data_IF_594661857549
#
_entry.id   IF_594661857549
#
_cell.length_a   1.000
_cell.length_b   1.000
_cell.length_c   1.000
_cell.angle_alpha   90.00
_cell.angle_beta   90.00
_cell.angle_gamma   90.00
#
_symmetry.space_group_name_H-M   'P 1'
#
loop_
_entity.id
_entity.type
_entity.pdbx_description
1 polymer ?
#
# COMPACT_ATOMS: atom_id res chain seq x y z
N UNK A 1 -10.24 -18.13 -23.71
CA UNK A 1 -9.84 -18.17 -22.04
C UNK A 1 -9.61 -17.03 -21.59
N UNK A 2 -10.02 -16.04 -20.48
CA UNK A 2 -9.34 -15.02 -20.17
C UNK A 2 -8.21 -14.57 -19.55
N UNK A 3 -7.32 -13.89 -20.02
CA UNK A 3 -5.78 -14.27 -19.02
C UNK A 3 -6.21 -13.81 -17.81
N UNK A 4 -5.21 -14.35 -16.81
CA UNK A 4 -5.28 -13.66 -15.54
C UNK A 4 -3.66 -13.06 -14.82
N UNK A 5 -3.42 -12.45 -14.74
CA UNK A 5 -2.63 -11.39 -13.93
C UNK A 5 -2.45 -11.67 -12.31
N UNK A 6 -1.99 -12.15 -11.24
CA UNK A 6 -1.82 -12.24 -10.08
C UNK A 6 -0.87 -11.21 -9.53
N UNK A 7 -1.20 -10.46 -8.84
CA UNK A 7 0.07 -9.43 -8.09
C UNK A 7 -0.30 -9.72 -6.71
N UNK A 8 0.91 -10.48 -5.95
CA UNK A 8 1.10 -10.91 -4.75
C UNK A 8 2.37 -10.37 -4.31
N UNK A 9 2.77 -10.41 -3.01
CA UNK A 9 4.18 -10.39 -2.26
C UNK A 9 4.31 -11.23 -1.06
N UNK A 10 5.45 -11.22 -0.84
CA UNK A 10 6.05 -11.88 0.42
C UNK A 10 5.61 -11.57 1.89
N UNK A 11 5.07 -10.22 1.95
CA UNK A 11 4.99 -9.60 3.15
C UNK A 11 3.82 -8.53 2.45
N UNK A 12 3.09 -8.00 3.63
CA UNK A 12 2.07 -6.86 3.76
C UNK A 12 2.42 -5.85 3.42
N UNK A 13 1.83 -4.60 2.84
CA UNK A 13 2.26 -3.21 2.50
C UNK A 13 3.22 -3.06 1.41
N UNK A 14 3.33 -3.75 0.82
CA UNK A 14 4.49 -4.34 -0.09
C UNK A 14 4.84 -3.26 -1.03
N UNK A 15 3.60 -3.13 -1.98
CA UNK A 15 3.24 -1.78 -2.94
C UNK A 15 2.44 -2.66 -4.00
N UNK A 16 1.64 -3.52 -3.44
CA UNK A 16 0.93 -4.57 -4.78
C UNK A 16 -0.18 -3.34 -5.14
N UNK A 17 -1.09 -2.97 -4.74
CA UNK A 17 -1.96 -1.91 -4.87
C UNK A 17 -1.27 -1.03 -6.13
N UNK A 18 -0.17 -0.65 -5.55
CA UNK A 18 0.66 0.35 -6.68
C UNK A 18 0.78 0.21 -7.98
N UNK A 19 1.54 -1.32 -7.88
CA UNK A 19 1.97 -1.75 -9.24
C UNK A 19 0.29 -2.32 -10.12
N UNK A 20 -1.02 -2.32 -9.46
CA UNK A 20 -1.98 -2.80 -10.12
C UNK A 20 -2.58 -2.13 -10.72
N UNK A 21 -2.48 -0.62 -9.88
CA UNK A 21 -2.99 0.80 -10.40
C UNK A 21 -1.89 1.06 -11.92
N UNK A 22 -0.47 1.01 -11.58
CA UNK A 22 -0.08 1.75 -12.30
C UNK A 22 0.36 0.96 -13.81
N UNK A 23 0.17 -0.98 -13.67
CA UNK A 23 -0.34 -1.70 -14.77
C UNK A 23 -1.63 -0.99 -15.34
N UNK A 24 -2.80 -1.22 -14.29
CA UNK A 24 -3.86 -0.99 -15.02
C UNK A 24 -3.78 0.24 -16.10
N UNK A 25 -3.40 1.34 -15.71
CA UNK A 25 -3.41 2.45 -16.19
C UNK A 25 -2.81 2.63 -17.34
N UNK A 26 -1.70 2.04 -17.60
CA UNK A 26 -0.78 1.64 -18.69
C UNK A 26 -1.54 0.81 -19.44
N UNK A 27 -2.57 -0.01 -19.24
CA UNK A 27 -3.09 -0.71 -19.91
C UNK A 27 -4.00 -0.40 -20.46
N UNK A 28 -5.21 0.48 -19.79
CA UNK A 28 -6.23 1.18 -20.54
C UNK A 28 -6.02 2.16 -21.42
N UNK A 29 -4.43 2.72 -21.23
CA UNK A 29 -3.82 3.82 -22.10
C UNK A 29 -3.44 3.33 -23.11
N UNK A 30 -3.20 2.16 -23.84
CA UNK A 30 -3.02 1.52 -24.70
C UNK A 30 -4.29 0.98 -25.20
N UNK A 31 -5.61 1.25 -25.00
CA UNK A 31 -6.82 0.61 -25.36
C UNK A 31 -7.20 -0.87 -25.04
N UNK A 32 -6.25 -1.26 -24.25
CA UNK A 32 -6.70 -2.54 -23.58
C UNK A 32 -7.91 -2.52 -22.39
N UNK A 33 -8.96 -3.86 -22.75
CA UNK A 33 -9.74 -4.48 -21.62
C UNK A 33 -8.75 -4.61 -20.62
N UNK A 34 -9.12 -4.27 -19.53
CA UNK A 34 -9.12 -4.72 -17.97
C UNK A 34 -9.84 -4.82 -16.99
N UNK A 35 -9.72 -6.18 -16.49
CA UNK A 35 -10.88 -6.02 -15.01
C UNK A 35 -9.44 -6.16 -13.55
N UNK A 36 -10.50 -5.12 -12.53
CA UNK A 36 -9.36 -5.35 -11.81
C UNK A 36 -10.26 -6.20 -10.40
N UNK A 37 -9.75 -6.69 -9.64
CA UNK A 37 -10.61 -7.47 -8.17
C UNK A 37 -9.70 -7.91 -6.97
N UNK A 38 -9.98 -7.76 -5.72
CA UNK A 38 -8.93 -8.75 -5.08
C UNK A 38 -9.84 -9.95 -4.59
N UNK A 39 -9.41 -11.22 -4.83
CA UNK A 39 -10.27 -12.48 -4.71
C UNK A 39 -10.84 -12.76 -2.55
N UNK A 40 -9.38 -12.61 -1.50
CA UNK A 40 -10.06 -12.35 -0.55
C UNK A 40 -10.04 -10.65 0.09
N UNK A 41 -10.61 -10.06 0.08
CA UNK A 41 -11.06 -8.78 0.53
C UNK A 41 -10.36 -8.32 2.16
N UNK A 42 -9.43 -7.29 2.21
CA UNK A 42 -8.77 -6.83 3.20
C UNK A 42 -9.97 -5.97 4.47
N UNK A 43 -10.41 -5.21 3.60
CA UNK A 43 -10.86 -4.15 3.82
C UNK A 43 -12.53 -3.78 3.12
N UNK A 44 -13.97 -4.15 3.96
CA UNK A 44 -15.25 -3.80 3.48
C UNK A 44 -15.43 -2.78 4.51
N UNK A 45 -16.14 -1.29 3.57
CA UNK A 45 -16.90 -0.17 4.64
C UNK A 45 -18.25 -0.69 4.84
N UNK A 46 -18.36 -1.50 5.39
CA UNK A 46 -19.80 -2.03 5.74
C UNK A 46 -21.01 -1.06 6.26
N UNK A 47 -21.93 -0.34 4.81
CA UNK A 47 -22.79 0.45 5.24
C UNK A 47 -24.12 0.22 6.39
N UNK A 48 -24.11 -1.59 6.73
CA UNK A 48 -24.45 -2.36 7.46
C UNK A 48 -23.91 -3.47 7.86
N UNK A 49 -23.34 -3.41 9.70
CA UNK A 49 -23.21 -4.73 10.14
C UNK A 49 -24.34 -5.66 10.48
N UNK A 50 -25.10 -5.63 9.97
CA UNK A 50 -25.81 -6.73 10.07
C UNK A 50 -26.15 -7.64 8.62
N UNK A 51 -25.82 -7.24 7.53
CA UNK A 51 -25.49 -8.31 6.51
C UNK A 51 -24.18 -8.94 6.86
N UNK A 52 -24.32 -9.82 6.74
CA UNK A 52 -23.14 -11.19 7.30
C UNK A 52 -22.84 -11.73 5.92
N UNK A 53 -23.74 -11.27 4.65
CA UNK A 53 -23.38 -12.14 3.35
C UNK A 53 -22.27 -11.35 2.59
N UNK A 54 -20.78 -11.63 2.24
CA UNK A 54 -20.07 -11.01 1.93
C UNK A 54 -20.01 -11.31 0.54
N UNK A 55 -20.86 -12.36 -0.19
CA UNK A 55 -20.98 -12.14 -1.53
C UNK A 55 -21.27 -11.15 -2.27
N UNK A 56 -20.40 -10.99 -3.04
CA UNK A 56 -20.63 -10.08 -4.22
C UNK A 56 -20.15 -8.24 -4.12
N UNK A 57 -19.69 -8.59 -2.31
CA UNK A 57 -18.80 -6.96 -1.92
C UNK A 57 -17.52 -6.61 -2.85
N UNK A 58 -17.46 -5.45 -3.28
CA UNK A 58 -16.09 -5.13 -3.85
C UNK A 58 -15.13 -5.13 -2.41
N UNK A 59 -13.79 -5.27 -2.60
CA UNK A 59 -12.57 -4.43 -1.69
C UNK A 59 -12.71 -2.70 -1.70
N UNK A 60 -12.22 -2.01 -0.85
CA UNK A 60 -11.89 -0.72 -0.75
C UNK A 60 -10.73 -0.35 -1.45
N UNK A 61 -9.60 -0.93 -1.33
CA UNK A 61 -8.44 -0.99 -2.33
C UNK A 61 -9.06 -1.35 -4.01
N UNK A 62 -10.14 -2.36 -4.36
CA UNK A 62 -10.26 -2.12 -5.87
C UNK A 62 -10.83 -0.98 -5.90
N UNK A 63 -12.00 -0.69 -5.32
CA UNK A 63 -13.02 0.21 -5.58
C UNK A 63 -12.52 1.91 -5.76
N UNK A 64 -11.63 2.00 -5.14
CA UNK A 64 -10.59 3.36 -5.24
C UNK A 64 -9.77 3.08 -6.57
N UNK A 65 -9.42 1.89 -7.05
CA UNK A 65 -8.61 1.80 -8.03
C UNK A 65 -9.56 2.11 -9.23
N UNK A 66 -10.51 1.34 -9.32
CA UNK A 66 -11.47 1.76 -9.99
C UNK A 66 -12.27 3.13 -10.15
N UNK A 67 -12.72 4.29 -9.18
CA UNK A 67 -12.60 5.00 -9.02
C UNK A 67 -11.68 6.19 -9.77
N UNK A 68 -9.88 5.70 -9.56
CA UNK A 68 -9.40 6.25 -9.83
C UNK A 68 -9.05 6.23 -11.37
N UNK A 69 -9.22 5.07 -12.35
CA UNK A 69 -9.38 4.83 -13.77
C UNK A 69 -10.58 5.01 -13.90
N UNK A 70 -11.73 5.09 -13.57
CA UNK A 70 -12.88 5.48 -14.34
C UNK A 70 -13.07 4.21 -15.12
N UNK A 71 -12.61 3.54 -14.12
CA UNK A 71 -13.73 1.92 -14.62
C UNK A 71 -15.11 1.64 -14.25
N UNK A 72 -15.81 0.99 -15.36
CA UNK A 72 -17.24 1.34 -15.04
C UNK A 72 -17.57 -0.41 -14.14
N UNK A 73 -18.30 -0.14 -13.54
CA UNK A 73 -18.70 -1.27 -12.08
C UNK A 73 -18.67 -2.78 -12.63
N UNK A 74 -19.03 -3.26 -13.89
CA UNK A 74 -18.65 -4.48 -14.31
C UNK A 74 -17.33 -4.78 -14.93
N UNK A 75 -16.48 -3.72 -14.54
CA UNK A 75 -14.87 -4.47 -15.08
C UNK A 75 -14.23 -4.09 -13.22
N UNK A 76 -14.95 -4.19 -11.90
CA UNK A 76 -14.42 -4.46 -10.81
C UNK A 76 -15.03 -5.94 -10.18
N UNK A 77 -14.24 -6.62 -9.82
CA UNK A 77 -14.87 -8.37 -9.70
C UNK A 77 -14.69 -8.46 -8.25
N UNK A 78 -15.72 -9.11 -7.88
CA UNK A 78 -16.34 -8.81 -6.52
C UNK A 78 -15.42 -9.86 -5.70
N UNK A 79 -15.20 -9.37 -4.31
CA UNK A 79 -14.69 -10.48 -3.51
C UNK A 79 -15.16 -11.37 -2.88
N UNK A 80 -14.36 -12.57 -2.72
CA UNK A 80 -15.48 -14.54 -2.43
C UNK A 80 -15.15 -14.10 -1.16
N UNK A 81 -14.69 -13.25 -0.28
CA UNK A 81 -13.97 -13.52 1.27
C UNK A 81 -13.87 -12.35 1.98
N UNK A 82 -13.41 -12.09 2.88
CA UNK A 82 -13.19 -11.12 3.75
C UNK A 82 -12.47 -11.60 4.89
N UNK A 83 -11.30 -11.30 4.74
CA UNK A 83 -9.86 -11.35 6.28
C UNK A 83 -10.31 -11.09 7.40
N UNK A 84 -10.84 -11.40 7.79
CA UNK A 84 -10.96 -10.71 9.67
C UNK A 84 -10.72 -11.89 10.66
N UNK A 85 -11.12 -11.37 11.63
CA UNK A 85 -10.76 -12.65 13.04
C UNK A 85 -11.97 -13.07 13.09
N UNK A 86 -12.78 -12.38 12.66
CA UNK A 86 -14.74 -13.18 13.40
C UNK A 86 -14.94 -14.25 11.92
N UNK A 87 -14.83 -14.02 11.00
CA UNK A 87 -14.76 -15.28 9.25
C UNK A 87 -13.90 -16.57 10.00
N UNK A 88 -12.80 -15.93 10.72
CA UNK A 88 -11.32 -16.85 10.74
C UNK A 88 -11.42 -17.89 11.76
N UNK A 89 -12.15 -17.40 12.69
CA UNK A 89 -12.03 -18.22 13.93
C UNK A 89 -13.51 -18.89 13.71
N UNK A 90 -14.93 -18.38 12.80
CA UNK A 90 -15.53 -19.49 12.28
C UNK A 90 -14.98 -20.24 11.35
N UNK A 91 -14.38 -20.37 10.40
CA UNK A 91 -13.51 -21.45 9.64
C UNK A 91 -12.88 -22.21 10.55
N UNK A 92 -12.43 -22.01 11.42
CA UNK A 92 -11.13 -22.82 12.47
C UNK A 92 -12.82 -24.02 13.06
N UNK A 93 -13.11 -23.32 13.89
CA UNK A 93 -14.22 -24.28 14.78
C UNK A 93 -14.72 -25.23 14.11
N UNK A 94 -15.90 -24.86 12.85
CA UNK A 94 -16.22 -25.04 11.71
C UNK A 94 -14.99 -26.12 11.14
N UNK A 95 -13.82 -26.38 11.17
CA UNK A 95 -13.40 -27.18 10.36
C UNK A 95 -13.26 -26.95 8.78
N UNK A 96 -13.54 -25.77 8.48
CA UNK A 96 -14.17 -25.54 7.11
C UNK A 96 -12.23 -25.22 6.52
N UNK A 97 -11.36 -25.87 6.72
CA UNK A 97 -10.03 -25.02 6.31
C UNK A 97 -9.94 -25.45 4.38
N UNK A 98 -11.04 -26.28 4.10
CA UNK A 98 -11.11 -26.70 2.38
C UNK A 98 -11.63 -25.46 1.45
N UNK A 99 -10.90 -25.22 0.52
CA UNK A 99 -11.61 -24.02 -0.36
C UNK A 99 -11.81 -24.93 -1.34
N UNK A 100 -13.09 -24.86 -1.09
CA UNK A 100 -14.15 -25.24 -2.00
C UNK A 100 -15.09 -24.01 -3.07
N UNK A 101 -15.80 -23.38 -2.15
CA UNK A 101 -16.75 -22.78 -2.80
C UNK A 101 -16.08 -21.62 -2.99
N UNK A 102 -15.18 -20.87 -2.49
CA UNK A 102 -14.54 -20.00 -2.98
C UNK A 102 -13.38 -19.62 -4.39
N UNK A 103 -13.14 -20.96 -4.97
CA UNK A 103 -12.31 -21.36 -5.76
C UNK A 103 -13.50 -21.08 -7.34
N UNK A 104 -14.88 -21.86 -6.82
CA UNK A 104 -15.36 -22.12 -7.93
C UNK A 104 -15.86 -20.25 -8.27
N UNK A 105 -16.44 -19.77 -7.48
CA UNK A 105 -17.05 -18.40 -7.01
C UNK A 105 -15.97 -17.34 -7.89
N UNK A 106 -14.66 -17.73 -7.81
CA UNK A 106 -13.74 -16.82 -8.36
C UNK A 106 -13.28 -17.19 -9.59
N UNK A 107 -13.47 -18.33 -10.37
CA UNK A 107 -13.27 -19.10 -11.41
C UNK A 107 -14.54 -18.28 -12.54
N UNK A 108 -15.58 -18.42 -11.90
CA UNK A 108 -16.70 -18.23 -12.27
C UNK A 108 -17.47 -16.57 -12.93
N UNK A 109 -16.10 -15.75 -11.77
CA UNK A 109 -15.90 -14.45 -12.22
C UNK A 109 -14.93 -14.09 -13.13
N UNK A 110 -13.92 -14.74 -13.33
CA UNK A 110 -12.54 -14.84 -14.05
C UNK A 110 -12.87 -15.08 -15.25
N UNK A 111 -13.51 -16.58 -15.58
CA UNK A 111 -13.29 -17.78 -16.60
C UNK A 111 -14.46 -17.22 -17.81
N UNK A 112 -14.95 -16.17 -17.81
CA UNK A 112 -15.97 -15.56 -18.98
C UNK A 112 -15.50 -15.62 -20.49
N UNK A 113 -16.36 -15.02 -21.13
CA UNK A 113 -15.34 -14.75 -22.59
C UNK A 113 -15.06 -13.52 -22.53
N UNK A 114 -14.45 -12.74 -21.44
CA UNK A 114 -14.05 -11.40 -21.04
C UNK A 114 -12.31 -11.48 -22.26
N UNK A 115 -12.51 -11.01 -23.31
CA UNK A 115 -11.56 -10.18 -24.35
C UNK A 115 -10.63 -9.05 -23.66
N UNK A 116 -9.91 -9.58 -22.46
CA UNK A 116 -9.16 -8.30 -21.74
C UNK A 116 -8.35 -9.37 -20.69
N UNK A 117 -7.39 -8.18 -19.92
CA UNK A 117 -6.46 -9.04 -18.87
C UNK A 117 -7.63 -8.59 -17.36
N UNK A 118 -7.77 -9.91 -16.62
CA UNK A 118 -8.13 -9.73 -14.85
C UNK A 118 -6.72 -9.61 -14.03
N UNK A 119 -6.24 -8.72 -13.98
CA UNK A 119 -5.66 -8.34 -12.95
C UNK A 119 -6.49 -8.26 -11.18
N UNK A 120 -5.41 -9.75 -10.46
CA UNK A 120 -5.99 -9.57 -9.47
C UNK A 120 -4.93 -9.52 -8.12
N UNK A 121 -5.17 -8.47 -7.07
CA UNK A 121 -4.13 -8.39 -5.89
C UNK A 121 -4.50 -9.25 -4.98
N UNK A 122 -3.60 -10.23 -4.51
CA UNK A 122 -4.01 -11.01 -3.45
C UNK A 122 -3.40 -10.70 -2.12
N UNK A 123 -4.49 -11.25 -1.29
CA UNK A 123 -3.76 -10.59 0.03
C UNK A 123 -2.49 -10.27 0.81
N UNK A 124 -2.40 -9.87 1.89
CA UNK A 124 -0.67 -9.28 2.51
C UNK A 124 -0.01 -9.98 1.67
N UNK A 125 0.48 -10.81 2.74
CA UNK A 125 1.48 -11.79 2.23
C UNK A 125 1.49 -13.29 1.72
N UNK A 126 2.53 -14.00 1.02
CA UNK A 126 2.36 -15.21 0.58
C UNK A 126 1.57 -15.82 0.73
N UNK A 127 1.26 -16.80 2.17
CA UNK A 127 0.21 -17.36 2.56
C UNK A 127 -0.76 -16.87 3.19
N UNK A 128 -0.81 -15.65 3.15
CA UNK A 128 -2.15 -15.09 3.87
C UNK A 128 -3.36 -16.09 3.29
N UNK A 129 -4.69 -15.83 3.71
CA UNK A 129 -5.50 -16.63 3.38
C UNK A 129 -5.54 -18.15 3.38
N UNK A 130 -4.79 -18.76 3.67
CA UNK A 130 -4.86 -19.97 3.93
C UNK A 130 -5.98 -20.83 4.25
N UNK A 131 -6.55 -20.04 5.20
CA UNK A 131 -7.54 -20.68 6.03
C UNK A 131 -8.52 -20.78 5.21
N UNK A 132 -8.45 -19.80 4.31
CA UNK A 132 -10.08 -19.29 3.50
C UNK A 132 -9.93 -19.99 2.14
N UNK A 133 -8.35 -20.85 1.78
CA UNK A 133 -8.13 -21.59 0.51
C UNK A 133 -7.38 -20.81 -0.17
N UNK A 134 -7.40 -19.30 -0.51
CA UNK A 134 -7.04 -18.51 -0.90
C UNK A 134 -6.33 -17.36 -1.03
N UNK A 135 -5.15 -18.45 -0.10
CA UNK A 135 -3.62 -17.74 -0.58
C UNK A 135 -2.88 -17.57 -1.70
N UNK A 136 -1.95 -17.21 -2.23
CA UNK A 136 -1.53 -16.58 -3.38
C UNK A 136 -0.98 -17.90 -4.44
N UNK A 137 -0.33 -18.91 -3.75
CA UNK A 137 0.14 -19.78 -4.20
C UNK A 137 -1.14 -20.89 -4.61
N UNK A 138 -2.80 -20.84 -3.92
CA UNK A 138 -3.31 -21.49 -4.10
C UNK A 138 -4.37 -21.46 -5.22
N UNK A 139 -4.90 -19.80 -5.24
CA UNK A 139 -4.82 -19.22 -6.10
C UNK A 139 -4.42 -19.23 -7.69
N UNK A 140 -2.80 -19.25 -7.62
CA UNK A 140 -2.66 -19.41 -8.82
C UNK A 140 -2.65 -21.00 -9.55
N UNK A 141 -2.44 -21.74 -8.79
CA UNK A 141 -2.79 -23.18 -9.13
C UNK A 141 -3.96 -23.12 -9.48
N UNK A 142 -5.41 -22.57 -9.07
CA UNK A 142 -6.34 -23.09 -8.98
C UNK A 142 -6.57 -22.41 -10.55
N UNK A 143 -6.14 -20.68 -10.74
CA UNK A 143 -6.71 -20.05 -11.66
C UNK A 143 -5.49 -20.42 -13.23
N UNK A 144 -4.36 -21.80 -12.73
CA UNK A 144 -3.22 -21.14 -13.41
C UNK A 144 -2.98 -20.34 -14.25
N UNK A 145 -3.09 -19.47 -13.14
CA UNK A 145 -2.28 -18.01 -13.50
C UNK A 145 -1.11 -17.77 -13.51
N UNK A 146 -0.51 -16.70 -13.77
CA UNK A 146 1.10 -16.39 -13.09
C UNK A 146 1.35 -14.90 -12.25
N UNK A 147 2.06 -15.15 -11.53
CA UNK A 147 2.42 -14.30 -10.47
C UNK A 147 3.64 -13.45 -10.77
N UNK A 148 3.14 -12.10 -10.83
CA UNK A 148 4.13 -11.30 -10.35
C UNK A 148 4.47 -10.97 -8.63
N UNK A 149 5.36 -10.91 -8.40
CA UNK A 149 5.33 -10.63 -6.84
C UNK A 149 6.13 -9.22 -6.68
N UNK A 150 5.68 -8.80 -6.27
CA UNK A 150 6.54 -7.17 -5.68
C UNK A 150 6.74 -7.27 -3.92
N UNK A 151 8.29 -7.29 -4.39
CA UNK A 151 9.02 -7.45 -2.96
C UNK A 151 9.19 -6.46 -2.55
N UNK A 152 9.63 -6.09 -1.34
CA UNK A 152 10.18 -4.79 -0.37
C UNK A 152 11.15 -5.38 -0.62
N UNK A 153 12.39 -4.17 -0.87
CA UNK A 153 13.53 -4.16 -0.73
C UNK A 153 14.21 -3.51 0.07
N UNK A 154 14.78 -4.22 1.28
CA UNK A 154 15.52 -3.53 2.43
C UNK A 154 17.10 -3.09 2.45
N UNK A 155 17.32 -4.83 2.17
CA UNK A 155 19.05 -5.24 1.54
C UNK A 155 18.79 -6.74 1.44
N UNK A 156 20.31 -7.22 1.08
CA UNK A 156 20.22 -8.56 -0.58
C UNK A 156 19.71 -9.67 0.48
N UNK A 157 19.41 -9.88 2.09
CA UNK A 157 18.58 -10.55 2.56
C UNK A 157 17.13 -10.69 1.78
N UNK A 158 16.41 -9.56 1.67
CA UNK A 158 14.98 -9.60 0.78
C UNK A 158 14.80 -10.71 -0.01
N UNK A 159 16.17 -11.40 -0.52
CA UNK A 159 15.55 -12.11 -1.82
C UNK A 159 15.55 -13.56 -1.13
N UNK A 160 15.75 -13.64 0.13
CA UNK A 160 15.61 -15.07 0.68
C UNK A 160 13.69 -15.60 0.83
N UNK A 161 12.61 -14.42 0.69
CA UNK A 161 11.70 -14.37 0.64
C UNK A 161 11.08 -14.10 -0.78
N UNK A 162 11.88 -14.47 -1.59
CA UNK A 162 11.63 -14.34 -3.18
C UNK A 162 11.93 -15.73 -3.68
N UNK A 163 12.76 -16.16 -3.04
CA UNK A 163 13.41 -17.84 -3.54
C UNK A 163 12.19 -18.45 -2.86
N UNK A 164 11.62 -17.90 -1.70
CA UNK A 164 10.83 -19.34 -1.02
C UNK A 164 9.66 -18.72 -2.13
N UNK A 165 9.30 -17.91 -2.33
CA UNK A 165 8.16 -17.92 -3.12
C UNK A 165 8.07 -18.26 -4.06
N UNK A 166 9.39 -18.27 -5.33
CA UNK A 166 9.23 -18.81 -6.61
C UNK A 166 9.44 -21.04 -6.21
N UNK A 167 9.83 -20.68 -5.12
CA UNK A 167 9.66 -22.54 -4.89
C UNK A 167 8.40 -22.77 -4.73
N UNK A 168 7.51 -21.71 -3.63
CA UNK A 168 6.21 -22.22 -3.85
C UNK A 168 5.25 -22.10 -5.14
N UNK A 169 5.22 -21.18 -5.83
CA UNK A 169 4.73 -21.01 -7.01
C UNK A 169 4.99 -21.64 -8.21
N UNK A 170 6.01 -22.26 -8.35
CA UNK A 170 7.21 -22.75 -9.28
C UNK A 170 6.38 -22.40 -10.37
N UNK A 171 6.08 -22.95 -11.42
CA UNK A 171 5.61 -22.60 -13.37
C UNK A 171 5.23 -21.45 -13.06
N UNK A 172 3.90 -20.96 -11.70
CA UNK A 172 3.55 -19.89 -11.75
C UNK A 172 4.30 -18.61 -11.62
N UNK A 173 5.25 -18.91 -11.32
CA UNK A 173 6.12 -17.48 -10.61
C UNK A 173 6.63 -16.85 -12.11
N UNK A 174 6.21 -15.88 -12.70
CA UNK A 174 6.54 -14.94 -13.46
C UNK A 174 7.56 -13.95 -13.49
N UNK A 175 7.94 -13.67 -11.99
CA UNK A 175 9.11 -13.00 -11.56
C UNK A 175 8.48 -12.01 -10.56
N UNK A 176 9.72 -10.83 -10.32
CA UNK A 176 9.38 -9.35 -9.29
C UNK A 176 9.88 -8.18 -9.74
N UNK A 177 8.92 -7.57 -9.15
CA UNK A 177 9.58 -5.88 -8.94
C UNK A 177 10.20 -5.54 -7.95
N UNK A 178 11.11 -4.86 -7.42
CA UNK A 178 11.62 -4.39 -6.36
C UNK A 178 10.77 -3.27 -5.70
N UNK A 179 10.49 -3.04 -4.85
CA UNK A 179 10.00 -2.18 -4.17
C UNK A 179 11.07 -1.34 -2.78
N UNK A 180 10.44 -0.16 -2.68
CA UNK A 180 10.86 0.91 -1.74
C UNK A 180 12.37 1.21 -1.51
N UNK A 181 13.18 0.84 -2.42
CA UNK A 181 14.78 0.67 -2.85
C UNK A 181 15.50 2.35 -2.63
N UNK A 182 16.31 2.15 -1.51
CA UNK A 182 16.97 3.38 -1.37
C UNK A 182 17.57 3.70 -2.98
N UNK A 183 17.34 5.39 -2.78
CA UNK A 183 18.37 5.88 -4.30
C UNK A 183 19.42 5.11 -4.75
N UNK A 184 20.12 5.45 -3.34
CA UNK A 184 21.75 5.16 -3.38
C UNK A 184 22.02 3.58 -4.19
N UNK A 185 21.24 2.71 -3.76
CA UNK A 185 21.49 1.12 -4.13
C UNK A 185 21.16 0.72 -5.77
N UNK A 186 19.97 1.78 -6.02
CA UNK A 186 19.35 1.69 -7.21
C UNK A 186 20.45 1.10 -8.32
N UNK A 187 21.34 2.12 -8.95
CA UNK A 187 22.94 1.55 -9.59
C UNK A 187 23.18 0.16 -9.33
N UNK A 188 23.25 0.06 -7.97
CA UNK A 188 23.79 -1.83 -7.48
C UNK A 188 23.19 -2.82 -7.80
N UNK A 189 21.95 -2.07 -7.60
CA UNK A 189 21.13 -3.84 -7.98
C UNK A 189 20.98 -4.00 -8.85
N UNK A 190 20.44 -3.03 -10.02
CA UNK A 190 21.00 -3.09 -11.45
C UNK A 190 21.81 -3.40 -12.08
N UNK A 191 23.11 -3.18 -11.66
CA UNK A 191 24.04 -3.47 -12.34
C UNK A 191 25.22 -4.77 -11.82
N UNK A 192 24.18 -5.27 -10.70
CA UNK A 192 24.97 -6.27 -9.92
C UNK A 192 24.01 -7.77 -9.49
N UNK A 193 22.84 -7.71 -8.68
CA UNK A 193 21.88 -8.06 -8.00
C UNK A 193 21.18 -8.18 -9.00
N UNK A 194 20.23 -7.75 -10.05
CA UNK A 194 19.87 -8.09 -11.14
C UNK A 194 20.15 -9.31 -12.12
N UNK A 195 21.61 -9.40 -12.57
CA UNK A 195 22.08 -9.94 -13.55
C UNK A 195 22.27 -11.86 -13.04
N UNK A 196 23.05 -11.73 -11.94
CA UNK A 196 22.56 -13.03 -10.88
C UNK A 196 21.47 -13.23 -10.60
N UNK A 197 20.49 -12.74 -10.31
CA UNK A 197 19.20 -13.04 -10.32
C UNK A 197 18.06 -13.79 -11.53
N UNK A 198 18.91 -12.79 -12.53
CA UNK A 198 18.54 -13.97 -13.83
C UNK A 198 19.32 -15.10 -14.19
N UNK A 199 20.46 -15.24 -13.52
CA UNK A 199 21.32 -16.86 -13.65
C UNK A 199 20.64 -17.97 -12.98
N UNK A 200 20.20 -17.12 -11.91
CA UNK A 200 19.09 -18.10 -11.58
C UNK A 200 17.82 -18.32 -11.46
N UNK A 201 17.28 -17.94 -13.07
CA UNK A 201 15.78 -17.95 -13.35
C UNK A 201 14.52 -17.04 -12.89
N UNK A 202 15.27 -15.75 -12.23
CA UNK A 202 14.66 -14.76 -11.39
C UNK A 202 14.53 -14.04 -12.79
N UNK A 203 13.43 -13.28 -12.62
CA UNK A 203 12.94 -12.56 -13.76
C UNK A 203 12.70 -11.30 -12.99
N UNK A 204 13.03 -9.84 -13.51
CA UNK A 204 12.96 -8.65 -12.41
C UNK A 204 12.54 -7.65 -13.32
N UNK A 205 11.50 -6.98 -13.54
CA UNK A 205 10.70 -6.37 -14.31
C UNK A 205 10.81 -4.80 -13.87
N UNK A 206 11.22 -4.57 -12.59
CA UNK A 206 11.60 -3.14 -12.18
C UNK A 206 11.83 -3.16 -11.01
N UNK A 207 12.85 -2.04 -10.73
CA UNK A 207 13.30 -1.52 -9.28
C UNK A 207 12.49 0.13 -8.95
N UNK A 208 11.71 0.26 -8.12
CA UNK A 208 11.07 1.40 -7.75
C UNK A 208 11.93 1.87 -6.91
N UNK A 209 12.35 3.00 -6.70
CA UNK A 209 12.83 3.68 -5.61
C UNK A 209 11.58 4.20 -4.36
N UNK A 210 12.62 3.98 -3.06
CA UNK A 210 11.46 4.21 -1.92
C UNK A 210 10.66 5.91 -2.27
N UNK A 211 9.73 6.32 -1.81
CA UNK A 211 8.90 7.24 -1.77
C UNK A 211 8.59 7.52 -0.17
N UNK A 212 8.88 9.02 0.40
CA UNK A 212 7.94 9.45 1.04
C UNK A 212 7.09 9.84 1.20
N UNK A 213 5.81 10.28 -0.12
CA UNK A 213 4.78 10.22 -0.41
C UNK A 213 4.13 9.52 -0.51
N UNK A 214 5.16 8.14 -1.07
CA UNK A 214 3.91 6.65 -0.63
C UNK A 214 3.96 6.09 0.34
N UNK A 215 4.66 6.38 1.38
CA UNK A 215 5.10 6.13 2.76
C UNK A 215 3.92 6.81 3.74
N UNK A 216 3.71 8.03 3.47
CA UNK A 216 3.37 9.10 4.41
C UNK A 216 1.67 8.84 4.68
N UNK A 217 1.21 9.30 6.03
CA UNK A 217 0.34 8.67 6.37
C UNK A 217 -0.58 9.93 6.43
N UNK A 218 -2.09 10.50 6.62
CA UNK A 218 -2.70 11.75 6.75
C UNK A 218 -2.82 11.96 8.05
N UNK A 219 -3.50 12.88 8.42
CA UNK A 219 -3.48 13.65 10.00
C UNK A 219 -4.60 12.89 10.78
N UNK A 220 -5.30 12.83 9.17
CA UNK A 220 -6.80 12.10 10.50
C UNK A 220 -6.20 10.64 10.32
N UNK A 221 -5.31 9.75 9.87
CA UNK A 221 -4.87 8.87 9.97
C UNK A 221 -3.88 8.58 11.29
N UNK A 222 -3.29 9.37 12.10
CA UNK A 222 -2.78 9.64 13.22
C UNK A 222 -3.47 10.26 14.20
N UNK A 223 -4.30 11.00 14.18
CA UNK A 223 -6.02 11.33 14.80
C UNK A 223 -6.32 9.79 15.76
N UNK A 224 -6.95 8.72 14.67
CA UNK A 224 -7.28 7.40 14.93
C UNK A 224 -6.20 6.62 15.22
N UNK A 225 -5.24 6.93 15.02
CA UNK A 225 -4.15 5.70 15.62
C UNK A 225 -3.42 5.72 16.86
N UNK A 226 -3.95 7.57 17.41
CA UNK A 226 -3.17 7.64 18.64
C UNK A 226 -4.47 8.35 19.50
N UNK A 227 -5.41 8.15 19.33
CA UNK A 227 -6.55 8.69 20.02
C UNK A 227 -6.54 10.06 20.27
N UNK A 228 -6.34 10.50 19.24
CA UNK A 228 -5.86 12.48 19.20
C UNK A 228 -7.22 13.38 19.53
N UNK A 229 -6.76 14.05 20.64
CA UNK A 229 -7.90 15.34 20.78
C UNK A 229 -7.39 16.63 19.67
N UNK A 230 -8.45 16.69 18.61
CA UNK A 230 -7.87 17.90 18.14
C UNK A 230 -7.71 19.43 18.71
N UNK A 231 -7.05 19.89 18.63
CA UNK A 231 -7.09 21.84 19.11
C UNK A 231 -7.48 22.45 18.20
N UNK A 232 -6.72 21.89 17.16
CA UNK A 232 -7.25 23.49 16.05
C UNK A 232 -6.95 23.05 15.11
N UNK A 233 -7.67 23.72 13.46
CA UNK A 233 -7.79 23.13 12.30
C UNK A 233 -8.11 21.78 11.60
N UNK A 234 -9.14 21.72 12.94
CA UNK A 234 -9.87 20.02 12.27
C UNK A 234 -10.17 19.49 10.65
N UNK A 235 -10.40 20.79 9.99
CA UNK A 235 -10.67 20.04 8.41
C UNK A 235 -9.51 19.56 8.03
N UNK A 236 -7.98 19.82 8.38
CA UNK A 236 -7.10 19.74 7.57
C UNK A 236 -6.70 17.92 8.24
N UNK A 237 -7.44 17.26 8.10
CA UNK A 237 -7.06 15.66 8.54
C UNK A 237 -6.44 15.43 7.20
N UNK A 238 -6.93 15.85 6.13
CA UNK A 238 -6.38 14.94 4.90
C UNK A 238 -5.00 15.23 4.17
N UNK A 239 -3.85 16.42 5.30
CA UNK A 239 -2.43 16.48 5.01
C UNK A 239 -2.08 15.52 5.12
N UNK A 240 -0.66 15.41 4.68
CA UNK A 240 -0.03 14.27 4.41
C UNK A 240 1.42 14.43 4.92
N UNK A 241 1.34 13.40 6.30
CA UNK A 241 2.89 13.55 6.98
C UNK A 241 3.62 12.86 6.25
N UNK A 242 5.04 12.80 5.61
CA UNK A 242 6.01 12.32 5.14
C UNK A 242 7.46 12.06 6.38
N UNK A 243 7.07 12.27 7.08
CA UNK A 243 8.46 12.30 7.86
C UNK A 243 7.91 12.52 9.54
N UNK A 244 8.98 12.27 10.53
CA UNK A 244 8.39 12.48 11.56
C UNK A 244 9.86 13.51 12.57
N UNK A 245 9.92 14.29 13.08
CA UNK A 245 10.64 14.73 14.13
C UNK A 245 10.26 14.79 15.76
N UNK A 246 10.98 14.60 16.40
CA UNK A 246 11.32 14.82 17.46
C UNK A 246 11.67 16.02 18.59
N UNK A 247 11.11 17.06 19.20
CA UNK A 247 11.79 17.80 19.45
C UNK A 247 11.88 17.66 21.34
N UNK A 248 12.82 17.23 21.17
CA UNK A 248 13.65 17.13 22.58
C UNK A 248 14.97 17.77 22.41
N UNK A 249 15.40 18.59 21.53
CA UNK A 249 16.57 19.46 21.41
C UNK A 249 16.32 20.76 22.18
N UNK A 250 17.38 21.06 22.38
CA UNK A 250 17.09 23.19 22.37
C UNK A 250 17.11 23.52 20.83
N UNK A 251 15.88 24.89 21.18
CA UNK A 251 15.54 25.73 19.96
C UNK A 251 16.26 25.91 19.01
N UNK A 252 17.36 26.33 18.96
CA UNK A 252 18.33 26.70 17.97
C UNK A 252 18.49 25.40 17.47
N UNK A 253 18.55 24.56 17.80
CA UNK A 253 19.34 23.04 16.74
C UNK A 253 18.48 22.54 16.28
N UNK A 254 16.92 22.50 16.62
CA UNK A 254 15.61 22.17 16.68
C UNK A 254 15.33 22.93 15.32
N UNK A 255 15.20 24.35 15.19
CA UNK A 255 15.18 25.24 14.17
C UNK A 255 15.96 25.03 12.43
N UNK A 256 17.29 24.39 12.82
CA UNK A 256 18.22 23.80 12.17
C UNK A 256 17.76 22.67 11.28
N UNK A 257 17.69 21.95 12.40
CA UNK A 257 16.73 20.11 12.02
C UNK A 257 15.42 20.49 11.73
N UNK A 258 14.31 21.13 11.63
CA UNK A 258 13.24 21.31 11.01
C UNK A 258 12.93 21.90 9.90
N UNK A 259 14.19 22.61 9.68
CA UNK A 259 14.26 23.42 8.29
C UNK A 259 14.71 22.61 7.09
N UNK A 260 15.39 21.26 7.26
CA UNK A 260 15.89 20.62 6.51
C UNK A 260 14.92 19.82 6.07
N UNK A 261 13.91 19.07 6.78
CA UNK A 261 12.61 18.62 6.47
C UNK A 261 11.41 18.97 5.95
N UNK A 262 10.41 18.39 5.51
CA UNK A 262 9.10 18.82 4.95
C UNK A 262 8.27 18.00 4.87
N UNK A 263 7.33 18.30 5.00
CA UNK A 263 5.96 17.95 5.29
C UNK A 263 5.63 16.60 6.63
N UNK A 264 6.33 17.27 7.73
CA UNK A 264 6.61 16.70 9.30
C UNK A 264 5.41 16.91 10.00
N UNK A 265 5.44 15.48 10.73
CA UNK A 265 4.45 15.93 11.95
C UNK A 265 5.82 15.87 13.10
N UNK A 266 5.89 16.86 14.02
CA UNK A 266 6.38 17.37 15.19
C UNK A 266 5.59 16.69 16.39
N UNK A 267 6.95 16.02 16.89
CA UNK A 267 6.23 15.50 18.75
C UNK A 267 6.96 16.15 19.40
N UNK A 268 6.06 16.57 20.56
CA UNK A 268 7.21 17.34 21.49
C UNK A 268 6.02 17.41 22.88
N UNK A 269 6.87 17.81 24.48
CA UNK A 269 5.94 17.68 25.02
C UNK A 269 5.28 19.50 25.24
N UNK A 270 3.69 19.14 25.81
CA UNK A 270 2.92 20.07 26.01
C UNK A 270 3.56 21.30 26.37
N UNK A 271 4.21 21.15 27.51
CA UNK A 271 5.06 22.10 28.00
C UNK A 271 5.94 22.95 27.45
N UNK A 272 6.74 22.45 26.25
CA UNK A 272 8.23 22.80 25.74
C UNK A 272 7.07 24.02 24.53
N UNK A 273 7.06 25.17 24.63
CA UNK A 273 6.47 26.03 24.06
C UNK A 273 7.33 27.01 23.39
N UNK A 274 9.04 26.75 23.23
CA UNK A 274 9.94 27.05 22.71
C UNK A 274 10.04 26.23 21.32
N UNK A 275 9.64 24.93 21.86
CA UNK A 275 10.12 24.13 20.53
C UNK A 275 9.00 23.94 19.53
N UNK A 276 7.34 23.78 20.07
CA UNK A 276 6.40 24.14 19.45
C UNK A 276 5.90 25.18 18.35
N UNK A 277 6.70 26.63 18.55
CA UNK A 277 6.53 27.70 18.12
C UNK A 277 7.34 27.51 16.85
N UNK A 278 8.81 26.84 17.04
CA UNK A 278 10.14 26.41 16.07
C UNK A 278 9.52 25.96 15.28
N UNK A 279 8.62 24.64 15.42
CA UNK A 279 8.15 23.88 14.59
C UNK A 279 7.36 24.53 13.63
N UNK A 280 6.47 25.58 14.58
CA UNK A 280 5.48 26.32 13.36
C UNK A 280 5.90 27.31 12.53
N UNK A 281 7.18 27.27 12.68
CA UNK A 281 8.30 27.95 11.10
C UNK A 281 8.79 27.33 10.57
N UNK A 282 8.49 26.22 10.58
CA UNK A 282 8.95 25.28 9.40
C UNK A 282 7.85 24.38 9.07
N UNK A 283 8.87 23.47 7.71
CA UNK A 283 7.47 22.91 6.92
C UNK A 283 6.45 21.81 8.04
N UNK A 284 5.49 21.90 8.84
CA UNK A 284 4.93 21.42 9.72
C UNK A 284 4.21 21.03 9.44
N UNK A 285 3.39 20.21 8.89
CA UNK A 285 1.80 18.96 8.83
C UNK A 285 0.72 19.09 9.98
N UNK A 286 1.57 18.35 10.43
CA UNK A 286 1.36 18.68 11.84
C UNK A 286 1.74 18.64 13.51
N UNK A 287 1.48 19.22 14.43
CA UNK A 287 2.17 19.57 15.42
C UNK A 287 1.55 18.38 16.75
N UNK A 288 2.26 17.58 16.90
CA UNK A 288 1.84 16.56 18.56
C UNK A 288 2.20 16.69 19.63
N UNK A 289 1.34 16.93 20.81
CA UNK A 289 1.51 17.40 21.99
C UNK A 289 1.69 16.09 22.87
N UNK A 290 2.45 16.04 23.42
CA UNK A 290 2.44 14.62 24.57
C UNK A 290 2.30 15.32 25.89
N UNK A 291 1.91 14.64 26.76
CA UNK A 291 1.95 14.53 28.44
C UNK A 291 0.80 15.60 28.82
N UNK A 292 0.79 15.97 30.14
CA UNK A 292 -0.57 16.86 30.31
C UNK A 292 -0.85 18.30 30.47
N UNK A 293 -0.14 18.83 30.08
CA UNK A 293 0.01 20.40 30.23
C UNK A 293 -0.79 20.79 28.68
N UNK A 294 -1.56 21.78 29.04
CA UNK A 294 -2.43 22.50 27.91
C UNK A 294 -1.47 23.76 26.81
N UNK A 295 -1.68 23.40 25.68
CA UNK A 295 -1.37 24.60 24.62
C UNK A 295 -1.73 25.90 25.05
N UNK A 296 -0.64 26.75 25.01
CA UNK A 296 -0.87 28.23 25.40
C UNK A 296 -1.97 28.60 23.86
N UNK A 297 -2.80 29.85 24.84
CA UNK A 297 -3.68 30.44 23.82
C UNK A 297 -2.69 30.80 22.18
N UNK A 298 -1.78 31.90 22.77
CA UNK A 298 -0.72 31.91 21.49
C UNK A 298 -0.33 31.71 20.25
N UNK A 299 -0.15 29.85 21.18
CA UNK A 299 0.53 29.00 20.08
C UNK A 299 -0.62 28.45 18.84
N UNK A 300 -2.16 28.18 19.76
CA UNK A 300 -3.15 27.93 19.16
C UNK A 300 -3.40 28.81 17.59
N UNK A 301 -3.51 30.12 18.23
CA UNK A 301 -3.85 31.33 17.37
C UNK A 301 -2.75 30.75 15.88
N UNK A 302 -1.67 30.95 16.71
CA UNK A 302 -0.45 31.07 15.70
C UNK A 302 -0.01 29.82 14.46
N UNK A 303 -1.17 28.31 15.05
CA UNK A 303 -1.30 27.21 14.16
C UNK A 303 -2.32 27.83 13.45
N UNK A 304 -3.09 28.32 13.89
CA UNK A 304 -4.90 28.50 13.38
C UNK A 304 -3.86 29.74 11.92
N UNK A 305 -3.12 30.42 12.32
CA UNK A 305 -2.90 31.54 11.25
C UNK A 305 -1.76 30.80 10.16
N UNK A 306 -1.40 29.48 10.21
CA UNK A 306 -0.68 29.01 9.58
C UNK A 306 -1.23 27.59 9.13
N UNK A 307 -2.78 27.61 9.46
CA UNK A 307 -3.49 26.36 8.66
C UNK A 307 -2.51 24.89 9.26
N UNK A 308 -2.13 24.60 10.39
CA UNK A 308 -1.05 23.44 11.08
C UNK A 308 -1.93 23.37 12.10
N UNK A 309 -3.11 21.93 12.10
CA UNK A 309 -3.11 20.88 13.32
C UNK A 309 -2.96 20.98 14.32
N UNK A 310 -2.83 20.83 15.40
CA UNK A 310 -2.16 20.92 16.81
C UNK A 310 -3.28 19.72 17.39
N UNK A 311 -2.64 18.51 17.68
CA UNK A 311 -3.32 17.03 17.91
C UNK A 311 -2.46 17.14 19.56
N UNK A 312 -3.33 16.27 20.77
CA UNK A 312 -3.39 16.61 21.99
C UNK A 312 -3.44 14.74 22.25
N UNK A 313 -2.27 14.16 22.76
CA UNK A 313 -2.17 12.73 23.16
C UNK A 313 -1.70 12.76 24.60
N UNK A 314 -2.38 11.67 25.25
CA UNK A 314 -2.45 11.52 26.61
C UNK A 314 -1.44 10.33 26.60
N UNK A 315 -0.98 9.88 25.86
CA UNK A 315 0.54 9.00 25.71
C UNK A 315 1.78 10.19 25.68
N UNK A 316 3.28 9.00 26.22
CA UNK A 316 4.23 9.98 26.50
C UNK A 316 4.58 9.79 24.82
N UNK A 317 5.62 10.47 24.98
CA UNK A 317 6.67 10.98 23.87
C UNK A 317 7.38 9.69 23.03
N UNK A 318 7.61 8.92 23.65
CA UNK A 318 8.35 7.58 23.06
C UNK A 318 6.99 6.47 22.42
N UNK A 319 6.08 6.25 23.27
CA UNK A 319 4.60 5.59 22.92
C UNK A 319 4.16 6.53 21.43
N UNK A 320 4.16 7.75 21.52
CA UNK A 320 3.13 8.45 20.73
C UNK A 320 4.11 8.51 19.35
N UNK A 321 5.47 8.38 19.33
CA UNK A 321 6.55 8.16 18.12
C UNK A 321 6.48 6.11 17.55
N UNK A 322 6.62 5.56 19.25
CA UNK A 322 6.44 4.66 17.98
C UNK A 322 5.12 3.97 17.31
N UNK A 323 3.98 4.56 17.77
CA UNK A 323 2.87 4.32 16.81
C UNK A 323 3.11 5.06 15.46
N UNK A 324 3.57 6.37 15.60
CA UNK A 324 3.44 7.10 14.11
C UNK A 324 4.61 6.27 13.24
N UNK A 325 5.69 5.42 13.67
CA UNK A 325 6.92 5.32 13.24
C UNK A 325 6.05 3.25 12.52
N UNK A 326 5.38 3.19 13.37
CA UNK A 326 4.28 1.82 12.74
C UNK A 326 3.43 2.46 11.91
N UNK A 327 3.21 3.78 12.19
CA UNK A 327 1.86 3.72 10.59
C UNK A 327 2.74 4.07 9.44
N UNK A 328 4.03 4.91 9.54
CA UNK A 328 4.81 4.79 8.20
C UNK A 328 4.71 3.99 7.14
N UNK A 329 4.47 4.02 6.30
CA UNK A 329 4.45 2.64 4.98
C UNK A 329 3.33 1.71 5.26
N UNK A 330 2.21 1.48 6.83
CA UNK A 330 1.35 0.89 6.84
C UNK A 330 0.00 1.00 6.49
N UNK A 331 0.19 1.96 5.18
CA UNK A 331 -1.31 2.62 5.31
C UNK A 331 -1.43 2.01 3.41
N UNK A 332 -2.59 2.82 3.28
CA UNK A 332 -3.40 1.88 1.72
C UNK A 332 -2.87 3.48 0.85
N UNK A 333 -3.47 3.36 -0.20
CA UNK A 333 -3.38 4.27 -1.14
C UNK A 333 -4.68 4.64 -1.41
N UNK A 334 -5.12 5.88 -1.00
CA UNK A 334 -6.47 6.02 -0.96
C UNK A 334 -6.53 7.72 -1.03
N UNK A 335 -5.68 8.22 -0.97
CA UNK A 335 -5.14 9.87 -1.84
C UNK A 335 -5.10 9.81 -3.52
N UNK A 336 -5.80 10.48 -4.32
CA UNK A 336 -5.31 10.86 -5.18
C UNK A 336 -4.25 11.25 -5.88
N UNK A 337 -3.48 12.12 -5.09
CA UNK A 337 -1.84 12.49 -5.29
C UNK A 337 -0.90 11.10 -5.00
N UNK A 338 -1.15 10.21 -4.23
CA UNK A 338 -0.76 9.26 -4.02
C UNK A 338 -1.06 8.47 -5.21
N UNK A 339 -1.97 8.26 -5.79
CA UNK A 339 -2.65 6.94 -6.87
C UNK A 339 -1.46 7.70 -8.37
N UNK A 340 -1.63 9.29 -8.25
CA UNK A 340 -1.43 9.85 -9.34
C UNK A 340 0.27 9.35 -9.14
N UNK A 341 0.82 9.61 -8.34
CA UNK A 341 2.23 8.96 -7.93
C UNK A 341 2.79 7.93 -8.43
N UNK A 342 2.08 7.22 -7.88
CA UNK A 342 2.35 5.76 -7.53
C UNK A 342 2.13 5.26 -9.09
N UNK A 343 1.46 5.45 -10.13
CA UNK A 343 0.84 5.38 -11.47
C UNK A 343 2.54 5.75 -11.90
N UNK A 344 2.75 7.00 -11.90
CA UNK A 344 4.04 7.77 -12.73
C UNK A 344 5.28 6.46 -12.23
N UNK A 345 5.20 6.33 -10.71
CA UNK A 345 6.57 5.23 -10.45
C UNK A 345 6.48 4.16 -11.61
N UNK A 346 5.43 3.51 -11.55
CA UNK A 346 5.25 2.43 -12.27
C UNK A 346 6.00 2.60 -13.84
N UNK A 347 5.10 3.46 -14.38
CA UNK A 347 5.50 3.56 -15.32
C UNK A 347 7.15 4.06 -15.94
N UNK A 348 7.66 4.58 -15.36
CA UNK A 348 9.11 5.45 -15.58
C UNK A 348 9.89 3.76 -15.10
N UNK A 349 9.73 2.82 -13.84
CA UNK A 349 10.42 2.10 -13.35
C UNK A 349 10.46 0.73 -13.38
N UNK A 350 9.17 0.32 -13.91
CA UNK A 350 8.56 -1.29 -14.37
C UNK A 350 8.76 -1.36 -16.09
N UNK A 351 9.21 -2.53 -16.66
CA UNK A 351 8.91 -2.76 -17.96
C UNK A 351 7.44 -3.64 -17.92
N UNK A 352 6.44 -2.60 -18.27
CA UNK A 352 5.50 -3.68 -18.13
C UNK A 352 5.50 -4.54 -19.64
N UNK A 353 5.93 -4.39 -21.10
CA UNK A 353 5.83 -4.86 -22.01
C UNK A 353 6.41 -6.30 -21.78
N UNK A 354 7.72 -6.42 -20.87
CA UNK A 354 8.42 -7.78 -20.69
C UNK A 354 7.79 -8.53 -19.46
N UNK A 355 6.35 -7.80 -18.85
CA UNK A 355 5.83 -8.27 -18.07
C UNK A 355 4.43 -9.31 -19.07
N UNK A 356 4.31 -8.62 -19.78
CA UNK A 356 3.05 -9.11 -20.66
C UNK A 356 3.79 -9.71 -22.02
N UNK A 357 4.76 -10.51 -22.17
CA UNK A 357 5.41 -10.97 -22.59
C UNK A 357 5.45 -12.66 -22.10
N UNK A 358 5.80 -12.56 -20.94
CA UNK A 358 6.04 -13.40 -20.30
C UNK A 358 4.26 -14.51 -19.35
N UNK A 359 4.01 -13.46 -19.57
CA UNK A 359 2.06 -13.87 -19.25
C UNK A 359 1.59 -14.22 -20.82
N UNK A 360 2.36 -14.18 -21.78
CA UNK A 360 1.88 -14.48 -23.25
C UNK A 360 0.17 -13.41 -23.43
N UNK A 361 0.50 -12.56 -23.05
CA UNK A 361 -1.11 -11.26 -23.31
C UNK A 361 -0.49 -10.48 -24.32
N UNK A 362 -1.38 -10.74 -25.51
CA UNK A 362 -0.76 -9.95 -26.81
C UNK A 362 -0.78 -8.83 -26.81
N UNK A 363 0.01 -7.90 -27.04
CA UNK A 363 0.62 -7.06 -27.00
C UNK A 363 1.46 -6.24 -28.09
N UNK A 364 0.35 -5.43 -28.90
CA UNK A 364 1.03 -4.96 -30.16
C UNK A 364 1.86 -3.17 -29.50
N UNK A 365 2.69 -3.47 -29.00
CA UNK A 365 3.90 -2.10 -28.73
C UNK A 365 4.04 -0.99 -30.11
N UNK A 366 3.24 -0.70 -30.57
CA UNK A 366 3.44 0.47 -31.23
C UNK A 366 4.55 1.14 -30.90
N UNK A 367 6.28 0.81 -31.31
CA UNK A 367 7.69 1.41 -31.06
C UNK A 367 7.01 3.39 -31.18
N UNK A 368 6.75 4.00 -29.81
CA UNK A 368 6.87 5.22 -29.97
C UNK A 368 7.27 5.28 -28.25
N UNK A 369 9.03 5.70 -28.59
CA UNK A 369 9.56 5.86 -27.47
C UNK A 369 9.01 7.65 -27.12
#
# INVERSE_FOLDING_TARGET
MSQILLIGSCEPFSGKSALVLGISKKLLEQGKKIRVGKPLATCIELTNPASMAYEGLIDDDVKFIGSTLNLAEENLIPSVGLLDNISAEKRIINKDLIPGKGFEQIEALVNDDFDGLNILEAAGSLNEGMIYGLSLPQLAKHLNAKVLIVNLWEDSKSVDALLDAKKQLGDHFAGTVFNAVVPDQVEKIKNKIIPSLQEMNIKVFGVMPKSPLLRSVTVGELIRRLDAKVICCPEKEQLLVETLSIGAMGVNSAMEFFRRRRNMAVVTGAERTDIQLAALEASTQCLILTGLGEPLLQLIHRAEELEVPILKVDLDTLATVEIIEQAFGHVRIHESIKASYAVQLVQEHVNLKNILETIDFPCNFSDKC
#
